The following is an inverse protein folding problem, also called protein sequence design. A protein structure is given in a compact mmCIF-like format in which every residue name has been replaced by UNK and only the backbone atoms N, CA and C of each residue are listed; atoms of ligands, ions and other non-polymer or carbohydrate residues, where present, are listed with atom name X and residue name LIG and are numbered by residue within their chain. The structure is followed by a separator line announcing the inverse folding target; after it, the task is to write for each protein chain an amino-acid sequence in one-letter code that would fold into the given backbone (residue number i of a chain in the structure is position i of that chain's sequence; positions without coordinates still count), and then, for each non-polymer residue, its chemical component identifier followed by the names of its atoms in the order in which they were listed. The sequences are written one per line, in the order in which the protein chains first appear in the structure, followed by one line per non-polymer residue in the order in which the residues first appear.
data_IF_001276961184
#
_entry.id   IF_001276961184
#
_cell.length_a   1.000
_cell.length_b   1.000
_cell.length_c   1.000
_cell.angle_alpha   90.00
_cell.angle_beta   90.00
_cell.angle_gamma   90.00
#
_symmetry.space_group_name_H-M   'P 1'
#
loop_
_entity.id
_entity.type
_entity.pdbx_description
1 polymer ?
#
# COMPACT_ATOMS: atom_id res chain seq x y z
N UNK A 1 28.13 -18.61 14.60
CA UNK A 1 27.03 -17.92 15.34
C UNK A 1 25.70 -17.79 14.89
N UNK A 2 25.31 -18.19 13.54
CA UNK A 2 24.47 -17.70 12.68
C UNK A 2 23.24 -18.99 12.75
N UNK A 3 23.29 -20.11 13.00
CA UNK A 3 22.22 -21.32 12.96
C UNK A 3 21.47 -21.27 14.14
N UNK A 4 21.97 -20.56 15.19
CA UNK A 4 21.18 -20.43 17.08
C UNK A 4 20.37 -19.45 17.05
N UNK A 5 20.58 -18.58 16.55
CA UNK A 5 20.10 -17.17 16.74
C UNK A 5 18.46 -17.16 15.78
N UNK A 6 18.77 -17.81 14.61
CA UNK A 6 17.80 -18.40 13.45
C UNK A 6 16.56 -19.05 13.87
N UNK A 7 16.87 -20.12 14.85
CA UNK A 7 15.93 -21.56 15.47
C UNK A 7 15.02 -20.57 16.90
N UNK A 8 15.94 -19.57 17.57
CA UNK A 8 14.83 -18.89 18.45
C UNK A 8 14.52 -17.62 18.15
N UNK A 9 14.30 -16.94 16.90
CA UNK A 9 13.60 -15.90 16.67
C UNK A 9 12.43 -16.68 16.07
N UNK A 10 12.50 -17.51 14.92
CA UNK A 10 11.25 -18.05 14.29
C UNK A 10 9.75 -18.33 14.89
N UNK A 11 9.60 -18.54 16.04
CA UNK A 11 8.43 -18.37 16.91
C UNK A 11 7.93 -16.96 16.69
N UNK A 12 8.75 -16.01 16.96
CA UNK A 12 7.94 -14.48 16.94
C UNK A 12 8.14 -13.90 15.71
N UNK A 13 8.90 -14.55 14.74
CA UNK A 13 8.86 -13.88 13.01
C UNK A 13 7.36 -14.73 12.61
N UNK A 14 7.03 -16.01 12.96
CA UNK A 14 5.53 -16.65 12.60
C UNK A 14 4.34 -15.57 13.31
N UNK A 15 3.96 -15.54 14.71
CA UNK A 15 3.83 -14.60 15.09
C UNK A 15 3.20 -12.85 14.81
N UNK A 16 5.02 -12.72 14.31
CA UNK A 16 4.88 -11.26 13.10
C UNK A 16 3.98 -10.97 11.89
N UNK A 17 4.62 -12.45 11.39
CA UNK A 17 3.83 -12.65 9.91
C UNK A 17 2.02 -12.81 9.79
N UNK A 18 1.99 -14.10 11.22
CA UNK A 18 0.23 -14.19 11.62
C UNK A 18 -0.49 -12.78 11.67
N UNK A 19 0.48 -11.52 12.53
CA UNK A 19 0.26 -10.29 12.59
C UNK A 19 -0.30 -9.55 11.51
N UNK A 20 0.45 -9.13 10.65
CA UNK A 20 0.54 -8.56 9.48
C UNK A 20 -0.55 -9.07 8.25
N UNK A 21 -0.39 -10.81 8.48
CA UNK A 21 -1.46 -11.14 7.67
C UNK A 21 -2.43 -10.32 7.63
N UNK A 22 -3.24 -10.71 8.94
CA UNK A 22 -4.48 -10.17 9.59
C UNK A 22 -4.99 -9.07 9.32
N UNK A 23 -3.70 -8.06 9.45
CA UNK A 23 -3.78 -6.55 9.42
C UNK A 23 -3.94 -6.06 7.62
N UNK A 24 -3.35 -6.89 7.07
CA UNK A 24 -3.58 -6.98 5.44
C UNK A 24 -5.14 -7.50 5.36
N UNK A 25 -5.21 -8.80 6.07
CA UNK A 25 -7.17 -9.36 5.78
C UNK A 25 -7.92 -8.25 6.03
N UNK A 26 -7.92 -7.52 6.74
CA UNK A 26 -8.79 -6.30 7.67
C UNK A 26 -8.78 -4.98 6.76
N UNK A 27 -7.51 -4.76 5.95
CA UNK A 27 -7.63 -3.77 5.11
C UNK A 27 -8.49 -4.30 3.56
N UNK A 28 -8.06 -5.29 3.22
CA UNK A 28 -8.81 -6.25 2.43
C UNK A 28 -10.27 -6.09 2.12
N UNK A 29 -10.97 -6.85 3.77
CA UNK A 29 -12.24 -6.61 4.14
C UNK A 29 -12.70 -5.26 4.17
N UNK A 30 -12.14 -4.19 4.64
CA UNK A 30 -12.72 -2.88 4.45
C UNK A 30 -12.96 -2.25 3.15
N UNK A 31 -11.39 -2.83 2.58
CA UNK A 31 -11.69 -1.58 1.03
C UNK A 31 -12.55 -2.56 -0.19
N UNK A 32 -12.72 -3.81 -0.08
CA UNK A 32 -14.33 -4.72 -0.82
C UNK A 32 -15.22 -4.01 0.08
N UNK A 33 -15.60 -3.72 0.62
CA UNK A 33 -16.94 -3.23 1.08
C UNK A 33 -16.96 -1.71 0.51
N UNK A 34 -15.96 -0.52 0.62
CA UNK A 34 -15.87 0.23 -0.04
C UNK A 34 -16.21 -0.09 -1.88
N UNK A 35 -15.00 -0.61 -2.63
CA UNK A 35 -16.01 -1.01 -3.68
C UNK A 35 -17.15 -1.13 -3.79
N UNK A 36 -17.98 -1.93 -3.08
CA UNK A 36 -19.01 -2.32 -3.37
C UNK A 36 -20.02 -1.12 -3.66
N UNK A 37 -19.79 -0.15 -2.27
CA UNK A 37 -20.98 0.66 -2.03
C UNK A 37 -20.24 2.01 -3.24
N UNK A 38 -19.06 1.90 -4.08
CA UNK A 38 -18.66 2.74 -5.47
C UNK A 38 -19.06 2.05 -5.89
N UNK A 39 -19.53 0.81 -6.56
CA UNK A 39 -19.86 0.17 -7.68
C UNK A 39 -21.80 0.56 -7.36
N UNK A 40 -22.04 0.46 -6.54
CA UNK A 40 -23.80 0.71 -6.63
C UNK A 40 -23.35 2.44 -6.70
N UNK A 41 -23.14 3.08 -6.46
CA UNK A 41 -23.40 4.63 -6.72
C UNK A 41 -23.00 4.58 -8.50
N UNK A 42 -21.56 4.22 -9.13
CA UNK A 42 -21.76 3.84 -10.30
C UNK A 42 -22.65 3.66 -11.27
N UNK A 43 -23.23 2.95 -11.01
CA UNK A 43 -24.37 2.30 -11.27
C UNK A 43 -25.88 3.58 -11.55
N UNK A 44 -25.95 3.74 -10.40
CA UNK A 44 -27.09 5.30 -10.26
C UNK A 44 -26.62 6.31 -10.93
N UNK A 45 -25.34 6.86 -10.70
CA UNK A 45 -24.67 7.86 -11.76
C UNK A 45 -25.45 8.31 -12.97
N UNK A 46 -24.87 6.38 -13.68
CA UNK A 46 -25.03 6.21 -14.35
C UNK A 46 -26.63 5.95 -15.15
N UNK A 47 -27.45 5.43 -14.69
CA UNK A 47 -28.79 5.59 -14.79
C UNK A 47 -29.31 7.16 -14.58
N UNK A 48 -28.89 7.98 -13.81
CA UNK A 48 -29.68 9.56 -13.55
C UNK A 48 -28.66 10.31 -14.95
N UNK A 49 -27.58 9.92 -15.16
CA UNK A 49 -27.31 10.42 -16.40
C UNK A 49 -28.08 10.19 -17.77
N UNK A 50 -28.20 9.27 -17.82
CA UNK A 50 -29.42 8.61 -19.12
C UNK A 50 -30.39 9.71 -18.80
N UNK A 51 -30.81 9.59 -17.95
CA UNK A 51 -32.27 10.53 -17.45
C UNK A 51 -32.13 11.46 -17.83
N UNK A 52 -30.64 12.49 -17.31
CA UNK A 52 -31.04 14.06 -17.68
C UNK A 52 -30.82 14.35 -19.26
N UNK A 53 -29.73 13.64 -19.55
CA UNK A 53 -29.28 13.68 -21.20
C UNK A 53 -30.43 14.09 -21.62
N UNK A 54 -31.55 12.89 -21.41
CA UNK A 54 -32.59 12.18 -22.60
C UNK A 54 -33.62 14.00 -21.88
N UNK A 55 -33.78 13.67 -20.81
CA UNK A 55 -34.98 15.16 -20.77
C UNK A 55 -34.17 16.66 -21.35
N UNK A 56 -32.84 16.95 -21.35
CA UNK A 56 -32.57 18.11 -21.70
C UNK A 56 -32.73 18.16 -23.06
N UNK A 57 -32.38 17.27 -23.80
CA UNK A 57 -32.54 16.73 -25.20
C UNK A 57 -33.71 16.77 -25.64
N UNK A 58 -34.87 16.43 -25.52
CA UNK A 58 -36.65 16.66 -25.46
C UNK A 58 -37.13 18.57 -24.97
N UNK A 59 -36.26 18.82 -24.30
CA UNK A 59 -36.77 20.66 -24.44
C UNK A 59 -36.28 21.61 -25.36
N UNK A 60 -35.37 21.63 -26.54
CA UNK A 60 -34.12 22.16 -26.91
C UNK A 60 -35.04 23.65 -27.67
N UNK A 61 -34.41 24.67 -26.87
CA UNK A 61 -33.94 25.70 -27.78
C UNK A 61 -32.39 26.40 -27.59
N UNK A 62 -31.78 26.13 -26.64
CA UNK A 62 -30.32 26.44 -26.04
C UNK A 62 -29.24 25.52 -26.21
N UNK A 63 -28.61 25.49 -27.41
CA UNK A 63 -27.31 24.18 -28.05
C UNK A 63 -26.22 24.55 -26.55
N UNK A 64 -25.53 25.55 -26.35
CA UNK A 64 -24.71 26.02 -25.15
C UNK A 64 -24.50 25.61 -24.00
N UNK A 65 -25.78 25.58 -23.63
CA UNK A 65 -25.93 25.06 -22.17
C UNK A 65 -25.84 22.86 -21.75
N UNK A 66 -26.49 22.48 -23.07
CA UNK A 66 -26.23 21.35 -23.13
C UNK A 66 -24.92 20.62 -22.99
N UNK A 67 -24.26 21.23 -24.32
CA UNK A 67 -22.72 21.43 -24.49
C UNK A 67 -21.58 21.03 -22.90
N UNK A 68 -21.49 22.43 -22.41
CA UNK A 68 -21.05 22.45 -20.95
C UNK A 68 -21.90 21.13 -20.17
N UNK A 69 -23.34 21.03 -20.02
CA UNK A 69 -23.37 19.93 -18.98
C UNK A 69 -23.25 18.63 -19.43
N UNK A 70 -23.04 18.23 -20.62
CA UNK A 70 -22.48 16.98 -20.83
C UNK A 70 -20.94 16.71 -20.16
N UNK A 71 -20.31 17.85 -21.09
CA UNK A 71 -18.60 18.25 -20.39
C UNK A 71 -18.35 17.77 -19.42
N UNK A 72 -19.14 18.38 -18.43
CA UNK A 72 -19.02 18.49 -17.00
C UNK A 72 -18.97 16.71 -16.56
N UNK A 73 -20.38 16.22 -16.73
CA UNK A 73 -20.91 15.18 -16.18
C UNK A 73 -19.96 14.27 -16.80
N UNK A 74 -19.19 14.05 -18.09
CA UNK A 74 -18.69 13.34 -18.78
C UNK A 74 -16.89 13.40 -18.23
N UNK A 75 -16.61 14.76 -17.33
CA UNK A 75 -15.41 14.58 -16.70
C UNK A 75 -15.40 13.85 -15.19
N UNK A 76 -16.41 13.94 -14.46
CA UNK A 76 -16.79 13.20 -13.49
C UNK A 76 -17.14 11.93 -13.88
N UNK A 77 -17.72 11.27 -14.46
CA UNK A 77 -17.77 9.80 -15.36
C UNK A 77 -16.09 9.10 -15.25
N UNK A 78 -15.51 10.07 -15.67
CA UNK A 78 -13.84 9.99 -15.57
C UNK A 78 -12.92 9.33 -14.43
N UNK A 79 -13.31 10.46 -13.69
CA UNK A 79 -12.54 10.68 -12.53
C UNK A 79 -13.05 9.08 -11.35
N UNK A 80 -14.22 9.08 -11.23
CA UNK A 80 -14.77 7.80 -10.99
C UNK A 80 -14.54 6.84 -11.50
N UNK A 81 -13.89 6.55 -12.72
CA UNK A 81 -13.38 5.14 -13.34
C UNK A 81 -11.79 4.97 -13.01
N UNK A 82 -11.15 6.25 -13.33
CA UNK A 82 -9.83 6.81 -12.68
C UNK A 82 -9.98 5.75 -11.10
N UNK A 83 -10.48 6.19 -10.36
CA UNK A 83 -10.46 5.94 -8.78
C UNK A 83 -11.26 4.34 -8.65
N UNK A 84 -11.85 3.86 -9.64
CA UNK A 84 -12.28 2.53 -9.98
C UNK A 84 -10.70 1.59 -9.82
N UNK A 85 -10.26 2.17 -10.91
CA UNK A 85 -8.94 1.59 -11.56
C UNK A 85 -7.86 1.35 -10.34
N UNK A 86 -7.44 2.65 -9.71
CA UNK A 86 -6.66 3.07 -8.28
C UNK A 86 -7.32 1.70 -7.48
N UNK A 87 -8.76 1.65 -7.00
CA UNK A 87 -8.85 0.63 -5.79
C UNK A 87 -8.83 -0.70 -6.46
N UNK A 88 -8.53 -0.88 -7.41
CA UNK A 88 -8.55 -2.34 -8.08
C UNK A 88 -7.07 -3.14 -7.91
N UNK A 89 -5.98 -1.85 -8.50
CA UNK A 89 -4.54 -1.88 -8.51
C UNK A 89 -4.19 -2.27 -6.70
N UNK A 90 -5.01 -1.73 -5.60
CA UNK A 90 -5.03 -1.81 -4.38
C UNK A 90 -5.01 -2.37 -3.81
N UNK A 91 -6.28 -3.64 -3.82
CA UNK A 91 -6.59 -4.58 -3.67
C UNK A 91 -5.55 -5.94 -4.38
N UNK A 92 -5.22 -5.59 -5.49
CA UNK A 92 -4.11 -6.66 -6.20
C UNK A 92 -2.80 -6.64 -5.52
N UNK A 93 -2.42 -5.57 -4.87
CA UNK A 93 -1.22 -5.60 -4.85
C UNK A 93 -1.21 -5.85 -2.60
N UNK A 94 -2.55 -5.64 -2.27
CA UNK A 94 -2.87 -6.30 -0.71
C UNK A 94 -3.18 -7.78 -0.83
N UNK A 95 -3.71 -8.18 -2.08
CA UNK A 95 -3.45 -10.12 -1.66
C UNK A 95 -2.77 -10.35 -2.26
N UNK A 96 -1.37 -9.88 -3.04
CA UNK A 96 -0.33 -10.74 -2.82
C UNK A 96 0.33 -10.43 -2.21
N UNK A 97 0.41 -9.27 -1.29
CA UNK A 97 0.96 -9.07 0.49
C UNK A 97 0.36 -10.02 1.12
N UNK A 98 -0.66 -10.30 1.28
CA UNK A 98 -1.35 -10.94 1.94
C UNK A 98 -0.40 -12.33 1.84
N UNK A 99 -0.20 -13.21 0.56
CA UNK A 99 0.35 -14.38 0.44
C UNK A 99 2.13 -14.26 0.70
N UNK A 100 2.58 -13.04 0.63
CA UNK A 100 4.12 -12.21 0.74
C UNK A 100 4.51 -11.39 1.62
N UNK A 101 3.72 -11.40 3.06
CA UNK A 101 4.10 -9.93 3.39
C UNK A 101 4.89 -9.21 3.10
N UNK A 102 6.03 -9.28 3.25
CA UNK A 102 7.66 -9.09 2.82
C UNK A 102 8.46 -10.45 2.63
N UNK A 103 10.07 -9.40 2.04
CA UNK A 103 10.69 -10.82 1.68
C UNK A 103 12.53 -10.17 2.21
N UNK A 104 12.46 -9.54 2.86
CA UNK A 104 13.76 -8.88 3.41
C UNK A 104 13.44 -8.40 5.14
N UNK A 105 14.22 -8.63 5.77
CA UNK A 105 14.40 -7.85 7.18
C UNK A 105 15.71 -7.50 6.87
N UNK A 106 16.00 -6.09 7.52
CA UNK A 106 16.98 -5.49 8.38
C UNK A 106 17.23 -5.29 9.75
N UNK A 107 18.14 -5.60 10.11
CA UNK A 107 18.30 -5.31 11.92
C UNK A 107 19.24 -3.83 10.98
N UNK A 108 18.67 -2.66 11.64
CA UNK A 108 19.50 -1.08 11.65
C UNK A 108 19.54 -0.78 12.93
N UNK A 109 20.90 -0.68 13.15
CA UNK A 109 21.05 0.25 14.36
C UNK A 109 21.81 1.71 14.24
N UNK A 110 20.88 2.62 14.32
CA UNK A 110 21.41 4.10 14.01
C UNK A 110 22.31 4.54 15.00
N UNK A 111 23.10 5.85 14.64
CA UNK A 111 24.52 6.21 15.35
C UNK A 111 23.41 6.46 16.90
N UNK A 112 22.56 7.49 17.00
CA UNK A 112 22.37 8.32 17.96
C UNK A 112 21.35 7.38 18.69
N UNK A 113 21.46 6.26 18.38
CA UNK A 113 20.40 5.42 19.03
C UNK A 113 20.66 3.93 19.99
N UNK A 114 20.16 3.63 21.02
CA UNK A 114 20.98 2.47 21.34
C UNK A 114 20.28 1.40 21.22
N UNK A 115 18.88 1.28 20.57
CA UNK A 115 18.39 0.44 19.79
C UNK A 115 18.54 -0.11 18.91
N UNK A 116 18.07 -1.13 18.27
CA UNK A 116 18.39 -1.51 16.88
C UNK A 116 16.52 -1.73 16.44
N UNK A 117 16.20 -1.42 15.50
CA UNK A 117 15.32 -1.85 15.15
C UNK A 117 15.29 -2.59 13.02
N UNK A 118 13.98 -3.64 13.82
CA UNK A 118 13.69 -4.61 12.60
C UNK A 118 12.77 -4.09 11.45
N UNK A 119 13.11 -3.30 10.11
CA UNK A 119 13.14 -3.02 9.43
C UNK A 119 12.50 -4.09 8.21
N UNK A 120 11.23 -4.19 7.82
CA UNK A 120 10.69 -5.39 7.28
C UNK A 120 10.24 -4.87 5.96
N UNK A 121 11.01 -5.24 4.65
CA UNK A 121 10.59 -4.67 3.23
C UNK A 121 9.60 -5.89 2.42
N UNK A 122 8.57 -4.86 1.89
CA UNK A 122 7.79 -5.99 0.81
C UNK A 122 7.42 -5.05 -0.31
N UNK A 123 6.25 -5.58 -0.92
CA UNK A 123 5.93 -5.34 -2.28
C UNK A 123 5.44 -3.65 -2.41
N UNK A 124 4.61 -3.23 -1.14
CA UNK A 124 4.21 -2.08 -0.73
C UNK A 124 4.25 -1.82 0.96
N UNK A 125 4.02 -0.39 1.12
CA UNK A 125 4.01 -0.16 2.85
C UNK A 125 2.52 -0.65 3.09
N UNK A 126 2.76 -0.95 4.33
CA UNK A 126 1.16 -1.72 4.94
C UNK A 126 1.64 -1.21 6.69
N UNK A 127 1.15 -0.58 7.30
CA UNK A 127 0.53 -0.18 8.58
C UNK A 127 -0.05 -0.52 9.10
N UNK A 128 -0.02 -0.41 10.98
CA UNK A 128 -1.13 -0.56 11.48
C UNK A 128 -2.54 -0.62 11.72
N UNK A 129 -3.18 -0.97 12.59
CA UNK A 129 -4.47 -0.42 12.53
C UNK A 129 -4.79 0.94 12.66
N UNK A 130 -4.01 1.64 13.44
CA UNK A 130 -4.25 2.85 13.17
C UNK A 130 -3.28 3.83 12.14
N UNK A 131 -2.70 3.47 11.51
CA UNK A 131 -2.02 3.98 10.75
C UNK A 131 -0.70 5.17 11.14
N UNK A 132 -0.13 4.31 12.42
CA UNK A 132 0.44 5.01 13.04
C UNK A 132 1.92 4.48 12.81
N UNK A 133 2.04 3.23 12.63
CA UNK A 133 3.49 2.73 12.42
C UNK A 133 3.79 1.92 11.40
N UNK A 134 4.94 1.86 10.84
CA UNK A 134 4.57 0.68 9.49
C UNK A 134 5.20 -0.73 10.21
N UNK A 135 4.35 -1.65 9.25
CA UNK A 135 4.44 -2.87 9.57
C UNK A 135 5.44 -3.39 8.66
N UNK A 136 5.40 -2.87 7.96
CA UNK A 136 6.09 -3.36 6.31
C UNK A 136 6.47 -2.07 5.45
N UNK A 137 7.60 -1.93 4.72
CA UNK A 137 8.03 -0.62 3.99
C UNK A 137 7.84 -1.15 2.62
N UNK A 138 7.10 -0.24 2.01
CA UNK A 138 7.63 -0.42 0.28
C UNK A 138 9.02 -0.51 0.07
N UNK A 139 9.51 -1.52 -0.72
CA UNK A 139 11.17 -1.07 -1.43
C UNK A 139 11.57 -0.09 -2.36
N UNK A 140 10.17 0.68 -2.77
CA UNK A 140 10.79 1.81 -3.19
C UNK A 140 11.09 3.15 -2.42
N UNK A 141 10.77 2.75 -0.92
CA UNK A 141 10.96 3.73 -0.14
C UNK A 141 12.64 4.19 0.26
N UNK A 142 13.09 5.27 0.75
CA UNK A 142 14.01 5.75 1.19
C UNK A 142 15.31 5.12 1.98
N UNK A 143 14.50 4.40 2.91
CA UNK A 143 14.98 3.74 3.97
C UNK A 143 15.19 1.76 3.55
N UNK A 144 14.33 1.58 2.56
CA UNK A 144 14.85 0.44 2.06
C UNK A 144 16.06 0.43 1.31
N UNK A 145 16.33 1.74 0.33
CA UNK A 145 17.95 1.30 -0.09
C UNK A 145 18.82 0.59 0.63
N UNK A 146 18.55 0.67 2.28
CA UNK A 146 19.57 -0.06 3.09
C UNK A 146 19.89 -1.47 2.34
N UNK A 147 18.48 -2.18 1.75
CA UNK A 147 18.42 -3.65 1.85
C UNK A 147 18.98 -3.89 0.24
N UNK A 148 19.44 -3.01 -0.22
CA UNK A 148 20.23 -3.00 -1.69
C UNK A 148 21.51 -2.44 -1.85
N UNK A 149 21.66 -1.27 -1.51
CA UNK A 149 22.68 -0.39 -1.85
C UNK A 149 24.06 -0.62 -0.63
N UNK A 150 23.70 -1.05 0.16
CA UNK A 150 24.76 -1.67 1.15
C UNK A 150 25.01 -3.23 1.43
N UNK A 151 26.58 -3.09 1.87
CA UNK A 151 26.52 -4.39 2.42
C UNK A 151 26.17 -4.89 4.08
N UNK A 152 26.60 -6.16 4.81
CA UNK A 152 26.15 -6.28 6.39
C UNK A 152 27.10 -4.92 6.78
N UNK A 153 26.76 -4.26 7.57
CA UNK A 153 28.14 -3.01 8.27
C UNK A 153 27.41 -1.76 8.28
N UNK A 154 28.08 -0.22 8.10
CA UNK A 154 27.56 0.89 8.07
C UNK A 154 26.65 1.02 7.04
N UNK A 155 25.61 1.86 7.10
CA UNK A 155 24.22 1.92 6.20
C UNK A 155 24.07 3.53 6.43
N UNK A 156 23.50 4.02 5.31
CA UNK A 156 22.93 5.23 5.37
C UNK A 156 21.52 4.95 4.49
N UNK A 157 20.57 6.00 4.71
CA UNK A 157 19.34 6.33 4.01
C UNK A 157 18.66 7.40 3.89
N UNK A 158 18.21 8.42 2.64
CA UNK A 158 18.03 10.00 2.90
C UNK A 158 16.59 9.77 3.16
N UNK A 159 16.14 10.93 3.69
CA UNK A 159 14.98 11.67 4.59
C UNK A 159 14.75 13.11 4.34
N UNK A 160 13.37 13.23 4.39
CA UNK A 160 13.11 14.84 3.69
C UNK A 160 14.08 15.60 4.84
N UNK A 161 14.58 15.18 6.08
CA UNK A 161 15.20 16.02 7.02
C UNK A 161 16.67 15.81 6.76
N UNK A 162 16.78 14.96 6.30
CA UNK A 162 18.19 14.79 6.08
C UNK A 162 18.85 13.22 5.68
N UNK A 163 20.11 12.95 5.86
CA UNK A 163 20.46 11.63 5.61
C UNK A 163 20.89 11.17 6.96
N UNK A 164 20.14 10.17 7.32
CA UNK A 164 20.23 9.36 9.01
C UNK A 164 21.37 7.70 8.30
N UNK A 165 22.32 8.06 9.34
CA UNK A 165 23.27 6.87 9.73
C UNK A 165 23.18 5.88 10.54
N UNK A 166 23.68 5.07 10.16
CA UNK A 166 23.82 4.10 11.49
C UNK A 166 25.01 3.01 11.24
N UNK A 167 25.78 2.70 12.36
CA UNK A 167 26.84 1.84 12.27
C UNK A 167 26.80 0.42 12.17
N UNK A 168 25.61 -0.05 11.89
CA UNK A 168 25.82 -1.46 11.82
C UNK A 168 24.32 -1.85 11.45
N UNK A 169 24.44 -3.07 10.11
CA UNK A 169 23.11 -3.13 9.43
C UNK A 169 23.07 -5.16 9.17
N UNK A 170 22.20 -5.50 9.75
CA UNK A 170 22.41 -6.86 9.45
C UNK A 170 21.34 -7.20 8.31
N UNK A 171 21.30 -7.65 7.65
CA UNK A 171 20.47 -8.35 6.64
C UNK A 171 19.94 -10.11 6.36
N UNK A 172 18.70 -10.24 6.94
CA UNK A 172 18.31 -11.24 6.53
C UNK A 172 17.06 -11.47 5.65
N UNK A 173 17.60 -11.99 4.66
CA UNK A 173 16.67 -12.40 3.45
C UNK A 173 15.53 -13.64 3.97
N UNK A 174 14.22 -13.32 4.30
CA UNK A 174 13.25 -14.08 4.74
C UNK A 174 13.13 -15.07 3.28
N UNK A 175 14.12 -16.21 3.19
CA UNK A 175 14.00 -17.55 2.31
C UNK A 175 12.49 -18.13 2.93
N UNK A 176 11.45 -18.31 2.49
CA UNK A 176 10.61 -19.23 2.50
C UNK A 176 10.50 -20.80 1.85
N UNK A 177 10.63 -21.74 2.39
CA UNK A 177 10.47 -22.65 1.52
C UNK A 177 9.39 -23.32 0.95
N UNK A 178 8.65 -23.58 1.86
CA UNK A 178 6.94 -23.43 1.96
C UNK A 178 6.23 -23.14 2.83
N UNK A 179 5.60 -21.43 2.45
CA UNK A 179 4.47 -20.92 2.53
C UNK A 179 3.50 -22.01 1.58
#
# INVERSE_FOLDING_TARGET
MTEGKKEKDWPQEKQRVFRVVKEITNKISSLKSRVKHLKDDVIDIRRDFWEDVTVNIEEMDDKLETEASIKQQAEFLSERERSHGQVSERLDILNRLREKPYFGRIDFKENNEDTTEPIYIGLASVMDENDDNFLVYDWRAPISSMYYDFPPGPANYDTIEGNISGGNNIKTSIYDPKW
#
